data_IF_954529716744
#
_entry.id   IF_954529716744
#
_cell.length_a   1.000
_cell.length_b   1.000
_cell.length_c   1.000
_cell.angle_alpha   90.00
_cell.angle_beta   90.00
_cell.angle_gamma   90.00
#
_symmetry.space_group_name_H-M   'P 1'
#
loop_
_entity.id
_entity.type
_entity.pdbx_description
1 polymer ?
#
# COMPACT_ATOMS: atom_id res chain seq x y z
N UNK A 1 -0.82 21.36 -10.80
CA UNK A 1 -0.26 20.73 -11.17
C UNK A 1 1.63 21.49 -11.58
N UNK A 2 1.76 21.95 -10.39
CA UNK A 2 3.55 22.57 -10.18
C UNK A 2 4.43 22.15 -10.51
N UNK A 3 4.95 21.80 -11.78
CA UNK A 3 6.96 21.47 -12.29
C UNK A 3 7.31 20.82 -10.80
N UNK A 4 7.53 19.90 -10.51
CA UNK A 4 7.98 19.28 -9.18
C UNK A 4 9.76 19.68 -9.77
N UNK A 5 10.36 20.29 -8.99
CA UNK A 5 11.76 21.14 -9.49
C UNK A 5 12.65 19.42 -9.12
N UNK A 6 13.66 19.27 -9.97
CA UNK A 6 14.43 18.34 -10.31
C UNK A 6 15.71 19.08 -9.24
N UNK A 7 15.91 19.97 -8.99
CA UNK A 7 17.25 20.86 -8.83
C UNK A 7 17.11 21.39 -6.71
N UNK A 8 16.02 20.24 -6.17
CA UNK A 8 15.85 20.64 -5.05
C UNK A 8 17.09 20.32 -3.39
N UNK A 9 17.91 19.16 -4.79
CA UNK A 9 18.82 18.18 -3.58
C UNK A 9 19.42 19.27 -2.30
N UNK A 10 19.82 20.13 -2.75
CA UNK A 10 20.26 21.25 -1.41
C UNK A 10 19.51 21.76 -0.33
N UNK A 11 18.23 21.56 -0.68
CA UNK A 11 16.90 21.73 0.24
C UNK A 11 16.79 21.01 1.67
N UNK A 12 17.09 19.79 1.47
CA UNK A 12 17.45 18.79 2.90
C UNK A 12 16.08 19.19 3.36
N UNK A 13 15.61 19.35 4.31
CA UNK A 13 14.33 19.43 5.38
C UNK A 13 13.37 20.31 4.32
N UNK A 14 13.79 20.97 3.71
CA UNK A 14 12.79 21.72 3.00
C UNK A 14 12.58 21.61 1.38
N UNK A 15 13.31 20.50 0.95
CA UNK A 15 12.78 19.47 -0.10
C UNK A 15 11.26 20.16 -0.50
N UNK A 16 10.76 20.60 -1.62
CA UNK A 16 9.17 20.03 -1.98
C UNK A 16 8.78 19.40 -1.67
N UNK A 17 9.17 17.72 -1.48
CA UNK A 17 8.25 16.70 -1.39
C UNK A 17 8.03 16.81 0.02
N UNK A 18 8.85 17.28 0.92
CA UNK A 18 8.28 17.35 2.49
C UNK A 18 7.60 18.61 2.59
N UNK A 19 7.62 19.40 2.08
CA UNK A 19 6.97 20.81 2.00
C UNK A 19 5.44 20.20 1.44
N UNK A 20 5.30 19.59 0.70
CA UNK A 20 3.96 19.23 -0.11
C UNK A 20 3.23 17.87 0.81
N UNK A 21 4.05 17.15 1.32
CA UNK A 21 3.14 16.32 2.56
C UNK A 21 2.76 17.12 4.14
N UNK A 22 3.96 18.03 4.30
CA UNK A 22 3.52 18.90 5.12
C UNK A 22 2.13 19.68 5.39
N UNK A 23 1.78 19.70 3.93
CA UNK A 23 0.88 20.86 3.65
C UNK A 23 -0.56 19.96 3.97
N UNK A 24 -0.38 18.53 3.76
CA UNK A 24 -1.73 17.70 4.62
C UNK A 24 -2.29 18.03 5.82
N UNK A 25 -0.44 17.57 6.47
CA UNK A 25 -0.87 17.55 8.14
C UNK A 25 -2.09 18.34 9.25
N UNK A 26 -1.86 19.13 8.87
CA UNK A 26 -2.62 20.52 9.55
C UNK A 26 -4.25 19.93 9.48
N UNK A 27 -4.48 19.85 8.00
CA UNK A 27 -6.19 19.28 7.88
C UNK A 27 -6.25 18.41 8.25
N UNK A 28 -5.75 17.32 8.46
CA UNK A 28 -5.81 16.06 9.06
C UNK A 28 -5.72 16.00 10.57
N UNK A 29 -4.96 16.44 10.78
CA UNK A 29 -4.73 17.10 12.50
C UNK A 29 -6.57 18.02 13.18
N UNK A 30 -6.67 19.16 11.95
CA UNK A 30 -7.43 19.52 12.22
C UNK A 30 -9.11 18.57 12.25
N UNK A 31 -9.03 17.45 10.99
CA UNK A 31 -10.29 16.81 11.23
C UNK A 31 -10.42 16.01 12.67
N UNK A 32 -8.66 15.47 13.16
CA UNK A 32 -8.94 14.45 13.95
C UNK A 32 -9.56 15.64 15.30
N UNK A 33 -8.91 16.71 15.40
CA UNK A 33 -9.44 17.38 16.88
C UNK A 33 -10.34 17.69 16.36
N UNK A 34 -11.61 18.52 15.33
CA UNK A 34 -13.18 18.45 15.26
C UNK A 34 -13.66 17.34 15.44
N UNK A 35 -13.66 16.31 14.62
CA UNK A 35 -14.41 14.81 15.94
C UNK A 35 -14.69 14.91 17.56
N UNK A 36 -13.15 15.12 17.45
CA UNK A 36 -13.01 14.80 19.54
C UNK A 36 -13.73 16.17 20.03
N UNK A 37 -13.67 17.32 19.55
CA UNK A 37 -14.24 18.69 20.33
C UNK A 37 -16.02 18.55 20.00
N UNK A 38 -16.51 17.93 18.73
CA UNK A 38 -17.92 17.72 18.42
C UNK A 38 -18.49 16.69 18.96
N UNK A 39 -17.82 15.60 19.59
CA UNK A 39 -17.99 14.48 20.18
C UNK A 39 -18.22 14.71 22.12
N UNK A 40 -17.36 15.98 22.14
CA UNK A 40 -17.29 16.54 23.84
C UNK A 40 -18.02 17.29 24.07
N UNK A 41 -18.42 18.36 23.29
CA UNK A 41 -19.59 19.25 22.79
C UNK A 41 -21.07 18.55 23.30
N UNK A 42 -21.21 17.07 22.55
CA UNK A 42 -22.32 16.75 22.25
C UNK A 42 -22.35 16.12 23.83
N UNK A 43 -21.29 15.53 24.35
CA UNK A 43 -21.44 14.74 25.78
C UNK A 43 -21.85 15.93 27.03
N UNK A 44 -21.29 16.79 26.82
CA UNK A 44 -21.37 18.35 27.77
C UNK A 44 -22.48 18.87 27.27
N UNK A 45 -23.17 18.56 26.01
CA UNK A 45 -24.73 19.01 25.74
C UNK A 45 -25.93 18.34 26.15
N UNK A 46 -26.04 16.94 26.56
CA UNK A 46 -26.31 16.04 27.11
C UNK A 46 -26.43 15.85 28.57
N UNK A 47 -25.43 16.12 29.14
CA UNK A 47 -25.10 16.07 30.44
C UNK A 47 -25.73 17.00 31.26
N UNK A 48 -26.12 18.00 30.97
CA UNK A 48 -26.71 18.99 31.13
C UNK A 48 -28.44 19.30 31.42
N UNK A 49 -28.81 18.29 30.45
CA UNK A 49 -29.97 18.15 30.18
C UNK A 49 -30.95 17.04 31.11
N UNK A 50 -30.15 15.93 31.31
CA UNK A 50 -30.57 15.01 32.57
C UNK A 50 -29.31 14.87 33.05
N UNK A 51 -30.22 14.72 34.51
CA UNK A 51 -29.27 14.54 35.94
C UNK A 51 -28.48 12.87 35.96
N UNK A 52 -29.66 11.90 35.41
CA UNK A 52 -28.97 10.64 35.57
C UNK A 52 -28.37 9.74 34.14
N UNK A 53 -28.26 10.33 33.16
CA UNK A 53 -27.45 10.91 31.81
C UNK A 53 -26.49 9.88 31.60
N UNK A 54 -25.42 9.70 32.88
CA UNK A 54 -24.61 9.36 33.24
C UNK A 54 -25.03 7.46 33.02
N UNK A 55 -25.86 7.10 33.80
CA UNK A 55 -26.19 5.87 33.64
C UNK A 55 -26.69 5.53 32.55
N UNK A 56 -27.11 6.33 31.06
CA UNK A 56 -27.40 5.76 29.85
C UNK A 56 -26.38 4.98 29.26
N UNK A 57 -26.99 4.29 28.11
CA UNK A 57 -26.51 3.49 27.31
C UNK A 57 -25.84 4.70 26.36
N UNK A 58 -26.64 5.95 26.27
CA UNK A 58 -25.96 7.30 25.00
C UNK A 58 -24.79 7.78 25.65
N UNK A 59 -24.58 7.49 27.12
CA UNK A 59 -23.50 8.25 27.41
C UNK A 59 -21.79 7.40 28.21
N UNK A 60 -22.42 6.02 27.83
CA UNK A 60 -21.16 5.42 27.66
C UNK A 60 -20.93 4.84 26.08
N UNK A 61 -21.52 5.09 25.24
CA UNK A 61 -21.18 4.86 23.87
C UNK A 61 -20.58 6.16 23.25
N UNK A 62 -20.99 7.72 23.60
CA UNK A 62 -20.43 8.72 23.68
C UNK A 62 -19.18 8.83 24.23
N UNK A 63 -19.16 8.15 25.27
CA UNK A 63 -17.66 8.19 25.88
C UNK A 63 -16.73 7.13 25.31
N UNK A 64 -17.01 6.49 24.70
CA UNK A 64 -16.00 5.38 24.23
C UNK A 64 -15.83 5.85 22.61
N UNK A 65 -16.61 6.74 22.06
CA UNK A 65 -16.48 7.37 20.68
C UNK A 65 -15.15 8.02 21.09
N UNK A 66 -15.50 9.43 22.22
CA UNK A 66 -14.54 10.57 22.37
C UNK A 66 -13.13 9.73 23.09
N UNK A 67 -13.13 8.88 23.62
CA UNK A 67 -11.85 7.80 23.95
C UNK A 67 -10.99 7.09 22.84
N UNK A 68 -12.18 6.24 21.94
CA UNK A 68 -11.60 6.39 20.42
C UNK A 68 -10.90 7.58 19.95
N UNK A 69 -11.62 8.58 19.29
CA UNK A 69 -11.15 9.90 18.96
C UNK A 69 -10.18 10.70 19.54
N UNK A 70 -9.95 10.51 20.37
CA UNK A 70 -8.78 10.91 21.77
C UNK A 70 -7.39 10.08 21.29
N UNK A 71 -7.57 8.83 21.44
CA UNK A 71 -6.69 7.83 20.42
C UNK A 71 -5.96 7.86 19.70
N UNK A 72 -7.11 7.97 18.65
CA UNK A 72 -6.56 8.26 17.15
C UNK A 72 -6.10 9.66 17.18
N UNK A 73 -6.13 10.53 17.73
CA UNK A 73 -5.66 12.37 17.82
C UNK A 73 -4.34 12.11 18.23
N UNK A 74 -3.93 11.43 19.51
CA UNK A 74 -2.94 10.83 19.82
C UNK A 74 -2.17 10.25 19.32
N UNK A 75 -2.47 9.28 18.86
CA UNK A 75 -1.40 8.87 17.49
C UNK A 75 -0.97 8.99 16.36
N UNK A 76 -2.36 9.93 15.90
CA UNK A 76 -1.80 10.59 14.75
C UNK A 76 -0.76 12.17 15.06
N UNK A 77 -0.92 12.13 16.00
CA UNK A 77 -0.21 13.22 16.77
C UNK A 77 1.65 12.93 16.92
N UNK A 78 1.54 11.59 17.59
CA UNK A 78 2.98 10.99 17.51
C UNK A 78 3.45 10.53 15.80
N UNK A 79 2.72 10.23 15.68
CA UNK A 79 3.10 9.90 13.93
C UNK A 79 3.63 11.12 13.01
N UNK A 80 2.91 12.39 13.27
CA UNK A 80 3.70 13.69 12.66
C UNK A 80 4.80 14.20 12.83
N UNK A 81 4.69 13.85 14.54
CA UNK A 81 6.35 13.99 15.17
C UNK A 81 7.44 13.24 14.66
N UNK A 82 7.57 11.98 14.64
CA UNK A 82 8.29 10.95 13.70
C UNK A 82 8.47 11.58 12.87
N UNK A 83 7.15 11.77 11.52
CA UNK A 83 7.58 12.07 10.23
C UNK A 83 8.80 13.50 10.50
N UNK A 84 7.89 14.14 11.53
CA UNK A 84 8.91 15.81 11.00
C UNK A 84 10.08 15.61 11.51
N UNK A 85 10.71 14.59 12.25
CA UNK A 85 12.04 14.50 12.75
C UNK A 85 12.67 13.25 12.36
N UNK A 86 11.68 12.63 11.37
CA UNK A 86 12.16 11.26 10.60
C UNK A 86 12.76 11.52 9.25
N UNK A 87 13.61 10.88 8.76
CA UNK A 87 14.28 10.93 7.24
C UNK A 87 13.54 10.75 5.95
N UNK A 88 13.52 11.56 4.84
CA UNK A 88 12.94 11.16 3.78
C UNK A 88 12.40 9.49 3.52
N UNK A 89 13.25 8.90 3.62
CA UNK A 89 13.19 7.25 3.75
C UNK A 89 12.26 6.75 4.97
N UNK A 90 12.24 7.27 6.31
CA UNK A 90 11.43 6.85 7.15
C UNK A 90 10.18 7.32 6.44
N UNK A 91 9.78 7.90 5.96
CA UNK A 91 8.29 9.10 5.60
C UNK A 91 7.68 7.81 4.22
N UNK A 92 8.40 7.58 3.30
CA UNK A 92 8.34 6.85 2.24
C UNK A 92 8.17 5.14 2.90
N UNK A 93 9.36 4.79 3.85
CA UNK A 93 8.77 3.30 4.54
C UNK A 93 7.62 2.98 5.45
N UNK A 94 6.65 4.28 5.95
CA UNK A 94 5.88 4.13 6.82
C UNK A 94 4.14 4.02 5.65
N UNK A 95 4.73 5.34 4.54
CA UNK A 95 3.63 4.45 4.11
C UNK A 95 3.74 2.95 3.11
N UNK A 96 4.72 2.53 2.90
CA UNK A 96 4.79 1.54 2.51
C UNK A 96 4.38 0.28 3.61
N UNK A 97 4.61 0.22 4.50
CA UNK A 97 4.03 -0.85 5.66
C UNK A 97 2.61 -0.46 5.71
N UNK A 98 1.61 1.40 5.97
CA UNK A 98 0.17 1.40 5.99
C UNK A 98 -0.22 0.44 4.58
N UNK A 99 0.36 0.52 3.16
CA UNK A 99 0.09 -0.40 2.62
C UNK A 99 0.09 -2.10 2.45
N UNK A 100 0.47 -2.41 3.27
CA UNK A 100 1.16 -3.68 3.06
C UNK A 100 0.07 -4.56 4.03
N UNK A 101 -0.66 -3.98 4.98
CA UNK A 101 -2.10 -4.58 5.67
C UNK A 101 -2.62 -4.28 4.76
N UNK A 102 -3.30 -3.89 3.33
CA UNK A 102 -4.16 -3.69 2.39
C UNK A 102 -3.64 -4.72 1.35
N UNK A 103 -2.42 -5.48 1.18
CA UNK A 103 -2.03 -6.40 0.55
C UNK A 103 -2.64 -7.71 0.67
N UNK A 104 -2.88 -7.80 2.48
CA UNK A 104 -2.94 -9.06 3.00
C UNK A 104 -4.45 -9.09 2.70
N UNK A 105 -5.33 -8.24 2.85
CA UNK A 105 -6.89 -8.33 2.37
C UNK A 105 -6.98 -9.07 0.76
N UNK A 106 -6.10 -7.75 -0.07
CA UNK A 106 -5.83 -8.35 -1.20
C UNK A 106 -5.71 -9.61 -1.69
N UNK A 107 -4.86 -10.33 -1.15
CA UNK A 107 -4.72 -11.66 -0.90
C UNK A 107 -6.07 -12.37 -0.54
N UNK A 108 -6.79 -12.07 0.45
CA UNK A 108 -7.62 -12.76 0.70
C UNK A 108 -9.07 -13.15 -0.02
N UNK A 109 -9.17 -11.55 -0.86
CA UNK A 109 -10.26 -11.14 -1.75
C UNK A 109 -9.71 -12.41 -2.85
N UNK A 110 -8.72 -12.54 -3.64
CA UNK A 110 -8.35 -13.18 -4.94
C UNK A 110 -8.58 -14.71 -4.17
N UNK A 111 -7.93 -15.09 -3.12
CA UNK A 111 -8.13 -16.38 -2.67
C UNK A 111 -9.27 -17.04 -2.55
N UNK A 112 -10.33 -15.97 -2.07
CA UNK A 112 -11.90 -15.69 -2.36
C UNK A 112 -12.11 -16.31 -3.82
N UNK A 113 -12.11 -14.82 -4.49
CA UNK A 113 -12.54 -15.13 -5.99
C UNK A 113 -11.95 -16.36 -6.69
N UNK A 114 -10.87 -17.26 -6.09
CA UNK A 114 -10.66 -18.54 -7.14
C UNK A 114 -11.41 -19.82 -6.71
N UNK A 115 -12.05 -19.63 -5.18
CA UNK A 115 -13.15 -20.74 -4.66
C UNK A 115 -14.77 -20.85 -4.43
N UNK A 116 -15.35 -20.85 -5.82
CA UNK A 116 -16.60 -20.54 -5.17
C UNK A 116 -17.26 -21.26 -4.10
N UNK A 117 -17.65 -20.97 -3.51
CA UNK A 117 -18.43 -21.28 -2.12
C UNK A 117 -19.59 -22.32 -2.12
N UNK A 118 -20.04 -22.22 -3.76
CA UNK A 118 -21.23 -22.83 -4.40
C UNK A 118 -21.19 -23.80 -5.35
N UNK A 119 -21.65 -25.05 -4.27
CA UNK A 119 -21.80 -26.09 -4.75
C UNK A 119 -22.12 -26.33 -6.29
N UNK A 120 -23.37 -25.66 -6.42
CA UNK A 120 -24.12 -25.32 -7.53
C UNK A 120 -23.27 -24.42 -8.71
N UNK A 121 -22.59 -23.75 -8.22
CA UNK A 121 -21.23 -23.21 -9.28
C UNK A 121 -20.64 -23.82 -9.99
N UNK A 122 -19.81 -25.02 -9.42
CA UNK A 122 -19.03 -25.67 -9.94
C UNK A 122 -19.52 -26.35 -10.75
N UNK A 123 -20.68 -27.15 -11.01
CA UNK A 123 -21.23 -28.10 -11.87
C UNK A 123 -21.84 -27.21 -13.00
N UNK A 124 -21.77 -25.90 -13.66
CA UNK A 124 -22.45 -25.55 -14.83
C UNK A 124 -21.52 -23.90 -14.90
N UNK A 125 -20.35 -23.83 -15.15
CA UNK A 125 -19.78 -22.73 -15.35
C UNK A 125 -19.10 -22.46 -16.37
N UNK A 126 -19.34 -21.47 -17.29
CA UNK A 126 -18.83 -21.23 -18.32
C UNK A 126 -17.40 -21.13 -18.53
N UNK A 127 -16.61 -21.35 -19.67
CA UNK A 127 -15.27 -21.60 -20.54
C UNK A 127 -14.85 -19.79 -19.89
N UNK A 128 -15.85 -19.03 -19.70
CA UNK A 128 -15.14 -17.72 -19.51
C UNK A 128 -15.10 -17.52 -17.68
N UNK A 129 -15.94 -18.09 -17.20
CA UNK A 129 -16.05 -17.77 -15.93
C UNK A 129 -14.65 -18.41 -15.25
N UNK A 130 -14.45 -19.79 -15.63
CA UNK A 130 -13.29 -20.90 -15.55
C UNK A 130 -11.68 -20.11 -16.04
N UNK A 131 -11.98 -19.26 -17.25
CA UNK A 131 -10.38 -18.34 -17.53
C UNK A 131 -10.45 -17.51 -16.46
N UNK A 132 -11.53 -16.44 -16.16
CA UNK A 132 -11.51 -15.59 -15.46
C UNK A 132 -11.08 -16.05 -13.68
N UNK A 133 -11.41 -17.00 -13.60
CA UNK A 133 -10.65 -17.86 -11.87
C UNK A 133 -9.52 -18.23 -11.96
N UNK A 134 -8.98 -18.72 -13.15
CA UNK A 134 -7.50 -19.13 -13.85
C UNK A 134 -6.68 -17.77 -13.35
N UNK A 135 -7.34 -16.78 -14.29
CA UNK A 135 -6.34 -15.50 -14.11
C UNK A 135 -6.55 -14.58 -12.78
N UNK A 136 -7.56 -15.37 -11.75
CA UNK A 136 -7.03 -14.88 -10.53
C UNK A 136 -6.40 -15.33 -9.30
N UNK A 137 -6.39 -16.99 -9.41
CA UNK A 137 -5.48 -17.91 -9.34
C UNK A 137 -3.98 -17.45 -9.98
N UNK A 138 -3.36 -16.82 -11.19
CA UNK A 138 -2.03 -16.74 -11.52
C UNK A 138 -2.15 -14.89 -10.85
N UNK A 139 -2.88 -14.20 -10.55
CA UNK A 139 -2.55 -13.12 -9.89
C UNK A 139 -2.30 -12.97 -8.18
N UNK A 140 -2.83 -13.92 -7.39
CA UNK A 140 -2.24 -14.28 -6.10
C UNK A 140 -0.48 -13.98 -5.99
N UNK A 141 -0.02 -15.15 -6.95
CA UNK A 141 1.41 -14.82 -7.16
C UNK A 141 2.13 -13.92 -6.80
N UNK A 142 1.63 -12.71 -7.45
CA UNK A 142 2.29 -11.24 -8.06
C UNK A 142 1.69 -10.60 -6.46
N UNK A 143 0.18 -10.50 -6.12
CA UNK A 143 0.06 -9.64 -4.90
C UNK A 143 1.41 -10.69 -3.66
N UNK A 144 1.55 -11.79 -3.86
CA UNK A 144 2.69 -12.54 -2.76
C UNK A 144 3.76 -11.62 -2.69
N UNK A 145 4.44 -11.32 -4.16
CA UNK A 145 5.65 -10.86 -4.74
C UNK A 145 5.31 -9.40 -4.14
N UNK A 146 4.42 -8.87 -4.32
CA UNK A 146 4.87 -7.25 -4.02
C UNK A 146 4.62 -7.09 -2.44
N UNK A 147 3.49 -8.27 -1.51
CA UNK A 147 3.89 -8.18 0.05
C UNK A 147 5.31 -8.17 -0.06
N UNK A 148 5.86 -9.17 -0.15
CA UNK A 148 7.17 -9.06 -0.19
C UNK A 148 8.35 -8.40 -0.12
N UNK A 149 8.13 -7.83 -1.72
CA UNK A 149 8.74 -6.00 -1.97
C UNK A 149 8.44 -5.40 -0.99
N UNK A 150 7.17 -5.32 -0.60
CA UNK A 150 6.68 -3.60 0.69
C UNK A 150 7.63 -4.13 1.71
N UNK A 151 7.59 -5.36 2.23
CA UNK A 151 8.00 -6.01 3.95
C UNK A 151 9.16 -5.58 3.52
N UNK A 152 10.46 -5.83 2.67
CA UNK A 152 11.53 -5.34 2.30
C UNK A 152 12.26 -3.71 2.26
N UNK A 153 11.11 -3.29 1.43
CA UNK A 153 11.56 -1.80 1.70
C UNK A 153 10.96 -0.89 2.97
N UNK A 154 10.23 -1.79 3.57
CA UNK A 154 9.29 -0.98 4.61
C UNK A 154 9.81 -1.13 6.30
N UNK A 155 10.74 -2.13 6.09
CA UNK A 155 11.71 -2.80 7.54
C UNK A 155 12.77 -2.66 7.37
N UNK A 156 13.62 -1.90 7.38
CA UNK A 156 14.91 -1.67 7.60
C UNK A 156 15.53 -2.04 9.01
N UNK A 157 14.99 -1.98 9.97
CA UNK A 157 15.63 -1.97 11.37
C UNK A 157 15.33 -3.40 11.65
N UNK A 158 14.80 -4.17 11.44
CA UNK A 158 14.58 -5.62 11.55
C UNK A 158 14.65 -6.62 10.87
N UNK A 159 15.39 -5.90 9.44
CA UNK A 159 15.79 -7.07 8.68
C UNK A 159 16.87 -7.33 8.37
N UNK A 160 17.34 -8.52 7.95
CA UNK A 160 18.81 -8.50 7.93
C UNK A 160 19.65 -7.87 6.90
N UNK A 161 18.83 -6.64 6.00
CA UNK A 161 19.37 -5.84 5.32
C UNK A 161 18.87 -4.48 5.49
N UNK A 162 20.02 -3.96 6.68
CA UNK A 162 19.26 -2.50 6.69
C UNK A 162 19.74 -1.22 5.42
N UNK A 163 19.05 -0.39 5.02
CA UNK A 163 19.45 0.48 3.92
C UNK A 163 19.14 1.73 4.98
N UNK A 164 19.94 3.14 4.41
CA UNK A 164 19.55 4.16 3.72
C UNK A 164 19.47 4.62 2.58
N UNK A 165 19.11 5.87 2.03
CA UNK A 165 19.37 6.33 0.70
C UNK A 165 19.98 7.38 0.57
N UNK A 166 20.62 7.66 -0.55
CA UNK A 166 21.14 8.86 -0.45
C UNK A 166 20.57 10.30 -0.14
N UNK A 167 21.23 10.58 0.69
CA UNK A 167 20.37 12.19 0.55
C UNK A 167 20.08 13.05 -0.20
N UNK A 168 20.80 13.17 -1.85
CA UNK A 168 20.94 13.80 -2.75
C UNK A 168 20.08 13.82 -4.00
N UNK A 169 18.69 12.43 -3.26
CA UNK A 169 17.72 12.75 -3.98
C UNK A 169 16.67 13.52 -4.32
N UNK A 170 16.27 14.39 -5.23
CA UNK A 170 15.39 15.11 -5.82
C UNK A 170 13.71 14.92 -4.78
N UNK A 171 13.33 15.69 -5.19
CA UNK A 171 11.67 15.79 -4.57
C UNK A 171 10.80 14.68 -5.57
N UNK A 172 11.42 14.71 -7.00
CA UNK A 172 10.81 14.07 -7.97
C UNK A 172 10.81 12.71 -7.51
N UNK A 173 12.26 11.98 -7.48
CA UNK A 173 12.02 11.18 -7.28
C UNK A 173 11.75 10.11 -6.15
N UNK A 174 11.43 10.97 -4.84
CA UNK A 174 11.48 10.94 -3.38
C UNK A 174 9.21 11.03 -3.81
N UNK A 175 8.70 11.59 -4.02
CA UNK A 175 7.42 11.90 -4.37
C UNK A 175 7.16 10.49 -5.16
N UNK A 176 7.86 10.07 -6.47
CA UNK A 176 7.81 9.16 -6.89
C UNK A 176 7.90 7.63 -5.89
N UNK A 177 8.84 7.63 -4.99
CA UNK A 177 8.56 6.24 -4.11
C UNK A 177 8.07 6.13 -3.15
N UNK A 178 7.31 7.38 -3.22
CA UNK A 178 6.03 7.66 -1.62
C UNK A 178 5.00 7.61 -2.33
N UNK A 179 4.56 7.71 -3.92
CA UNK A 179 3.10 7.03 -4.39
C UNK A 179 2.82 6.15 -5.20
N UNK A 180 3.88 5.28 -5.28
CA UNK A 180 3.41 4.03 -5.93
C UNK A 180 2.93 3.04 -4.56
N UNK A 181 3.08 2.78 -3.72
CA UNK A 181 2.16 2.02 -3.05
C UNK A 181 0.81 1.94 -3.05
N UNK A 182 0.66 3.28 -2.80
CA UNK A 182 -0.89 3.82 -2.97
C UNK A 182 -1.68 3.24 -4.54
N UNK A 183 -0.57 3.59 -5.77
CA UNK A 183 -0.49 3.38 -7.05
C UNK A 183 -0.96 1.25 -7.28
N UNK A 184 -0.10 0.80 -6.58
CA UNK A 184 0.07 -0.48 -6.66
C UNK A 184 -1.72 -1.27 -6.36
N UNK A 185 -1.56 -0.79 -4.80
CA UNK A 185 -3.25 -1.44 -4.37
C UNK A 185 -3.49 -0.98 -5.08
N UNK A 186 -4.57 0.57 -5.64
CA UNK A 186 -5.37 0.99 -6.55
C UNK A 186 -5.17 -0.23 -7.97
N UNK A 187 -4.21 -0.44 -8.72
CA UNK A 187 -4.41 -1.31 -9.72
C UNK A 187 -5.34 -2.47 -9.21
N UNK A 188 -4.51 -3.25 -7.48
CA UNK A 188 -4.68 -4.25 -7.51
C UNK A 188 -6.43 -4.31 -7.37
N UNK A 189 -7.10 -3.50 -7.25
CA UNK A 189 -8.20 -3.08 -6.72
C UNK A 189 -9.27 -3.26 -7.99
N UNK A 190 -8.51 -2.19 -9.15
CA UNK A 190 -9.16 -2.47 -10.23
C UNK A 190 -9.28 -4.08 -10.80
N UNK A 191 -8.29 -4.72 -10.81
CA UNK A 191 -8.05 -6.23 -11.54
C UNK A 191 -9.45 -7.34 -10.52
N UNK A 192 -9.59 -7.01 -8.94
CA UNK A 192 -10.59 -7.95 -8.28
C UNK A 192 -12.00 -7.07 -8.65
N UNK A 193 -11.83 -5.93 -9.22
CA UNK A 193 -13.38 -5.26 -9.77
C UNK A 193 -13.62 -6.13 -11.00
N UNK A 194 -12.88 -5.95 -11.94
CA UNK A 194 -12.68 -6.70 -13.37
C UNK A 194 -12.85 -8.08 -13.13
N UNK A 195 -12.37 -8.64 -12.19
CA UNK A 195 -12.73 -10.46 -12.35
C UNK A 195 -14.24 -10.49 -11.89
N UNK A 196 -14.23 -9.62 -10.80
CA UNK A 196 -15.93 -10.07 -10.17
C UNK A 196 -17.19 -10.01 -11.19
N UNK A 197 -16.61 -8.34 -11.97
CA UNK A 197 -17.65 -8.24 -12.79
C UNK A 197 -17.68 -9.07 -14.13
N UNK A 198 -16.46 -9.33 -14.28
CA UNK A 198 -16.67 -10.43 -16.03
C UNK A 198 -17.16 -11.94 -15.06
N UNK A 199 -17.03 -12.11 -14.04
CA UNK A 199 -17.39 -13.86 -13.32
C UNK A 199 -18.89 -13.81 -13.34
N UNK A 200 -19.62 -12.23 -12.69
CA UNK A 200 -21.26 -12.05 -13.03
C UNK A 200 -21.68 -12.06 -13.97
N UNK A 201 -21.25 -10.88 -15.06
CA UNK A 201 -21.47 -11.03 -16.18
C UNK A 201 -21.90 -12.01 -16.56
N UNK A 202 -20.68 -12.81 -17.07
CA UNK A 202 -20.20 -13.19 -17.84
C UNK A 202 -19.70 -13.25 -18.87
N UNK A 203 -19.18 -11.94 -19.34
CA UNK A 203 -18.69 -11.02 -20.47
C UNK A 203 -17.35 -10.31 -20.02
N UNK A 204 -16.42 -10.69 -20.84
CA UNK A 204 -14.95 -9.71 -20.55
C UNK A 204 -14.81 -9.27 -21.92
N UNK A 205 -15.51 -7.85 -22.00
CA UNK A 205 -14.46 -6.87 -22.98
C UNK A 205 -13.22 -6.21 -22.96
N UNK A 206 -12.85 -5.88 -23.90
CA UNK A 206 -11.45 -5.25 -23.99
C UNK A 206 -10.57 -5.35 -22.59
N UNK A 207 -10.23 -6.94 -22.47
CA UNK A 207 -9.24 -7.42 -21.57
C UNK A 207 -8.64 -7.34 -21.22
N UNK A 208 -7.71 -6.55 -22.32
CA UNK A 208 -6.22 -5.95 -22.35
C UNK A 208 -6.12 -4.74 -21.54
N UNK A 209 -7.16 -4.03 -21.50
CA UNK A 209 -7.52 -2.60 -20.98
C UNK A 209 -8.11 -2.97 -19.43
N UNK A 210 -9.12 -3.59 -19.35
CA UNK A 210 -9.42 -3.99 -18.26
C UNK A 210 -8.78 -4.76 -17.29
N UNK A 211 -7.72 -5.85 -17.30
CA UNK A 211 -6.94 -6.63 -16.75
C UNK A 211 -5.38 -6.34 -17.50
N UNK A 212 -4.70 -6.45 -18.39
CA UNK A 212 -3.70 -6.32 -19.24
C UNK A 212 -3.25 -4.93 -18.69
N UNK A 213 -3.69 -3.57 -18.73
CA UNK A 213 -3.37 -2.47 -18.19
C UNK A 213 -3.16 -2.52 -16.61
N UNK A 214 -4.02 -2.59 -15.87
CA UNK A 214 -3.63 -2.84 -14.58
C UNK A 214 -1.88 -3.55 -14.32
N UNK A 215 -1.82 -4.75 -14.91
CA UNK A 215 -0.48 -5.45 -14.63
C UNK A 215 0.26 -4.92 -15.08
N UNK A 216 0.75 -4.31 -16.41
CA UNK A 216 1.62 -3.97 -16.44
C UNK A 216 2.21 -2.43 -15.81
N UNK A 217 0.96 -1.68 -15.52
CA UNK A 217 1.26 -0.42 -14.70
C UNK A 217 1.82 -1.37 -13.04
N UNK A 218 1.44 -2.19 -12.15
CA UNK A 218 1.96 -2.52 -11.26
C UNK A 218 3.30 -3.19 -11.65
N UNK A 219 3.55 -3.80 -12.65
CA UNK A 219 5.06 -4.31 -13.23
C UNK A 219 6.16 -3.21 -13.10
N UNK A 220 5.61 -1.90 -14.22
CA UNK A 220 6.19 -0.93 -14.78
C UNK A 220 6.43 0.44 -13.31
N UNK A 221 5.55 0.21 -12.03
CA UNK A 221 6.35 0.55 -10.67
C UNK A 221 6.69 -0.35 -10.14
N UNK A 222 6.90 -1.33 -9.79
CA UNK A 222 7.82 -2.32 -9.02
C UNK A 222 9.62 -2.75 -9.50
N UNK A 223 9.39 -2.23 -11.13
CA UNK A 223 10.56 -2.11 -11.52
C UNK A 223 11.28 -1.00 -11.44
N UNK A 224 10.89 -0.16 -11.76
CA UNK A 224 11.29 0.99 -11.17
C UNK A 224 11.80 1.65 -10.33
N UNK A 225 10.73 1.34 -9.10
CA UNK A 225 11.57 0.74 -7.76
C UNK A 225 12.72 0.06 -7.60
N UNK A 226 12.73 -0.80 -8.13
CA UNK A 226 14.07 -1.72 -8.16
C UNK A 226 15.07 -0.67 -8.61
N UNK A 227 14.82 -0.23 -10.13
CA UNK A 227 16.23 0.79 -10.28
C UNK A 227 16.47 2.19 -9.39
N UNK A 228 15.41 2.81 -8.49
CA UNK A 228 15.64 3.39 -7.62
C UNK A 228 16.39 2.95 -6.99
N UNK A 229 16.20 1.88 -6.20
CA UNK A 229 16.75 1.11 -5.14
C UNK A 229 18.24 1.02 -5.78
N UNK A 230 18.61 0.46 -6.54
CA UNK A 230 19.50 -0.15 -7.09
C UNK A 230 20.52 1.11 -7.32
N UNK A 231 19.98 2.19 -7.42
CA UNK A 231 21.08 3.14 -7.82
C UNK A 231 21.31 4.11 -6.68
N UNK A 232 20.27 4.24 -5.62
CA UNK A 232 20.51 5.02 -4.59
C UNK A 232 20.18 4.56 -3.19
N UNK A 233 20.13 2.92 -3.34
CA UNK A 233 20.77 2.80 -1.66
C UNK A 233 22.02 2.16 -1.11
N UNK A 234 21.59 2.66 -0.12
CA UNK A 234 23.52 2.53 0.70
C UNK A 234 23.25 1.58 1.64
N UNK A 235 23.98 0.74 1.56
CA UNK A 235 23.65 -0.97 2.25
C UNK A 235 24.22 0.33 4.24
N UNK A 236 23.76 -0.55 4.78
CA UNK A 236 24.19 -0.26 6.30
C UNK A 236 24.81 -1.29 6.85
N UNK A 237 26.19 -1.09 7.85
CA UNK A 237 26.69 -2.07 8.41
C UNK A 237 25.62 -3.27 9.08
N UNK A 238 25.40 -4.59 8.85
CA UNK A 238 24.54 -5.72 9.75
C UNK A 238 25.85 -6.06 10.98
N UNK A 239 24.62 -6.77 11.93
CA UNK A 239 25.40 -7.22 12.58
C UNK A 239 26.12 -8.75 12.45
N UNK A 240 25.55 -9.01 11.59
CA UNK A 240 26.05 -10.69 11.14
C UNK A 240 27.85 -10.79 10.38
N UNK A 241 28.25 -11.46 11.14
CA UNK A 241 29.93 -11.26 10.17
C UNK A 241 30.00 -12.39 9.35
N UNK A 242 29.05 -12.52 8.41
CA UNK A 242 29.04 -13.14 7.66
C UNK A 242 29.93 -12.61 6.33
N UNK A 243 30.67 -12.98 5.71
CA UNK A 243 31.98 -12.39 4.97
C UNK A 243 31.08 -12.26 3.70
N UNK A 244 29.95 -12.04 2.97
CA UNK A 244 29.08 -11.42 2.17
C UNK A 244 29.23 -9.49 2.09
N UNK A 245 29.65 -8.94 1.35
CA UNK A 245 29.15 -8.04 0.98
C UNK A 245 27.54 -7.50 1.30
N UNK A 246 27.26 -6.75 2.08
CA UNK A 246 26.13 -5.51 1.77
C UNK A 246 25.37 -6.12 0.26
N UNK A 247 26.15 -5.16 -0.46
CA UNK A 247 26.11 -4.88 -2.03
C UNK A 247 25.75 -6.77 -2.54
N UNK A 248 26.63 -7.31 -2.71
CA UNK A 248 25.98 -8.36 -2.97
C UNK A 248 25.01 -9.26 -2.31
N UNK A 249 24.67 -9.02 -1.05
CA UNK A 249 22.97 -9.80 -0.81
C UNK A 249 21.99 -8.91 -1.47
N UNK A 250 22.26 -7.43 -1.75
CA UNK A 250 20.87 -6.76 -2.29
C UNK A 250 20.90 -7.10 -3.55
N UNK A 251 22.09 -7.21 -4.53
CA UNK A 251 21.95 -7.35 -5.63
C UNK A 251 21.33 -8.97 -5.71
N UNK A 252 21.92 -10.22 -5.20
CA UNK A 252 21.02 -11.42 -4.91
C UNK A 252 19.74 -11.55 -4.98
N UNK A 253 19.22 -10.48 -3.42
CA UNK A 253 17.84 -10.09 -3.53
C UNK A 253 16.78 -9.75 -5.07
N UNK A 254 17.18 -7.96 -5.58
CA UNK A 254 16.99 -7.63 -6.65
C UNK A 254 16.62 -9.11 -7.47
N UNK A 255 17.88 -9.86 -8.11
CA UNK A 255 17.90 -10.58 -9.23
C UNK A 255 16.72 -12.24 -8.94
N UNK A 256 17.03 -12.76 -7.19
CA UNK A 256 16.58 -13.30 -7.02
C UNK A 256 14.27 -12.97 -7.52
N UNK A 257 14.36 -11.43 -6.72
CA UNK A 257 12.94 -11.02 -6.96
C UNK A 257 12.12 -10.97 -8.51
N UNK A 258 13.06 -9.79 -9.12
CA UNK A 258 13.14 -9.83 -10.37
C UNK A 258 12.75 -11.27 -11.11
N UNK A 259 13.45 -12.08 -10.95
CA UNK A 259 12.84 -13.86 -11.80
C UNK A 259 12.07 -14.00 -11.44
N UNK A 260 11.60 -14.09 -10.26
CA UNK A 260 10.14 -14.65 -9.42
C UNK A 260 8.85 -13.76 -10.33
N UNK A 261 9.09 -12.44 -10.50
CA UNK A 261 8.46 -11.60 -11.06
C UNK A 261 7.85 -11.72 -12.18
N UNK A 262 8.85 -11.75 -12.74
CA UNK A 262 8.63 -11.86 -14.66
C UNK A 262 8.37 -13.03 -15.00
N UNK A 263 8.29 -14.04 -14.45
CA UNK A 263 8.03 -15.44 -14.17
C UNK A 263 6.65 -15.48 -13.67
N UNK A 264 5.72 -15.16 -12.72
CA UNK A 264 4.93 -15.01 -12.24
C UNK A 264 3.62 -14.23 -13.34
N UNK A 265 4.55 -12.88 -14.22
CA UNK A 265 4.11 -11.79 -14.54
C UNK A 265 3.56 -12.69 -16.37
N UNK A 266 4.51 -13.43 -16.58
CA UNK A 266 4.38 -13.81 -17.85
C UNK A 266 3.18 -15.72 -17.71
N UNK A 267 2.94 -16.13 -16.73
CA UNK A 267 2.13 -16.69 -16.88
C UNK A 267 1.07 -16.34 -16.66
N UNK A 268 0.62 -15.34 -16.36
CA UNK A 268 -0.73 -14.44 -16.71
C UNK A 268 -0.99 -13.80 -17.70
N UNK A 269 0.26 -12.99 -18.33
CA UNK A 269 0.25 -12.33 -19.49
C UNK A 269 -0.11 -13.60 -20.88
N UNK A 270 0.78 -14.83 -20.53
CA UNK A 270 0.40 -15.82 -22.06
C UNK A 270 -1.65 -16.46 -21.58
N UNK A 271 -1.88 -16.40 -20.25
CA UNK A 271 -3.22 -17.19 -19.81
C UNK A 271 -4.03 -16.05 -20.76
N UNK A 272 -3.96 -14.48 -20.19
CA UNK A 272 -4.79 -13.84 -21.10
C UNK A 272 -4.65 -13.54 -22.41
N UNK A 273 -3.56 -13.95 -23.31
CA UNK A 273 -3.49 -14.11 -24.89
C UNK A 273 -3.87 -15.24 -25.07
N UNK A 274 -4.16 -16.46 -24.32
CA UNK A 274 -4.68 -17.85 -25.06
C UNK A 274 -6.43 -18.25 -25.29
N UNK A 275 -7.25 -16.91 -24.35
CA UNK A 275 -8.60 -17.40 -24.17
C UNK A 275 -9.02 -16.96 -25.76
N UNK A 276 -9.40 -18.11 -26.01
CA UNK A 276 -10.64 -17.91 -27.20
C UNK A 276 -11.67 -18.04 -26.84
N UNK A 277 -13.03 -16.96 -26.98
CA UNK A 277 -13.92 -17.04 -26.11
C UNK A 277 -15.11 -15.80 -27.21
#
# INVERSE_FOLDING_TARGET
>A
MKMISTHDYHFERCKFYRCCELMFIPSNLSDHLHRLFMHSIELIKASKVSRNYAETTECQNLERRILRDAAEFSDYTRQTIKWLQGSDLYIIQEEWREKEDQLDVLLQVFTDLTHPTSVRQRNNTSALRKHVNELAELTIPLVKLTRIFSKKVSNTATTKLPFTLDTNLNSRTLCTLHELPESIERYFYQLVKAFRDAYTTNELVDRQIVIGYPLRHISHILETTLVLLALYLIPLPTTDTNHDSPESIYKAWFSAWQEAWHGAFNNISCALQTFEG
#
